data_IF_239599511944
#
_entry.id   IF_239599511944
#
_cell.length_a   1.000
_cell.length_b   1.000
_cell.length_c   1.000
_cell.angle_alpha   90.00
_cell.angle_beta   90.00
_cell.angle_gamma   90.00
#
_symmetry.space_group_name_H-M   'P 1'
#
loop_
_entity.id
_entity.type
_entity.pdbx_description
1 polymer ?
#
# COMPACT_ATOMS: atom_id res chain seq x y z
N UNK A 1 7.68 50.93 -9.45
CA UNK A 1 8.42 49.45 -10.11
C UNK A 1 8.91 48.39 -9.38
N UNK A 2 9.61 49.26 -8.27
CA UNK A 2 9.75 48.18 -6.58
C UNK A 2 8.67 47.15 -6.30
N UNK A 3 7.22 48.13 -6.15
CA UNK A 3 6.58 47.15 -5.73
C UNK A 3 5.30 46.15 -6.92
N UNK A 4 5.92 46.24 -8.09
CA UNK A 4 5.47 45.29 -9.31
C UNK A 4 5.97 43.81 -9.24
N UNK A 5 7.87 44.29 -8.84
CA UNK A 5 8.33 43.18 -9.24
C UNK A 5 8.29 42.18 -7.41
N UNK A 6 7.62 42.89 -6.40
CA UNK A 6 7.24 41.85 -5.36
C UNK A 6 5.97 41.43 -5.55
N UNK A 7 5.08 41.53 -6.33
CA UNK A 7 4.02 41.01 -6.35
C UNK A 7 4.09 39.98 -7.49
N UNK A 8 4.86 40.13 -8.49
CA UNK A 8 5.08 38.74 -9.62
C UNK A 8 6.09 37.68 -8.64
N UNK A 9 7.18 38.41 -7.17
CA UNK A 9 7.56 37.09 -6.86
C UNK A 9 6.43 36.41 -5.79
N UNK A 10 6.02 37.01 -5.42
CA UNK A 10 4.86 36.35 -4.28
C UNK A 10 3.86 35.58 -5.65
N UNK A 11 3.60 35.46 -6.41
CA UNK A 11 3.09 34.60 -7.56
C UNK A 11 3.23 33.72 -8.07
N UNK A 12 4.52 33.91 -8.23
CA UNK A 12 5.63 32.79 -8.45
C UNK A 12 5.85 31.92 -7.89
N UNK A 13 5.65 32.24 -6.23
CA UNK A 13 6.00 31.42 -4.69
C UNK A 13 4.39 30.29 -4.77
N UNK A 14 3.65 31.22 -5.05
CA UNK A 14 2.21 30.32 -4.64
C UNK A 14 2.16 28.81 -5.95
N UNK A 15 2.88 29.47 -6.99
CA UNK A 15 2.53 28.07 -8.32
C UNK A 15 3.63 27.10 -7.89
N UNK A 16 4.43 26.93 -7.04
CA UNK A 16 5.17 25.80 -6.40
C UNK A 16 4.37 25.12 -5.38
N UNK A 17 3.04 25.02 -5.33
CA UNK A 17 2.68 24.39 -4.60
C UNK A 17 2.70 22.41 -4.96
N UNK A 18 3.74 22.08 -4.75
CA UNK A 18 3.84 20.68 -4.03
C UNK A 18 2.73 19.57 -5.32
N UNK A 19 2.84 19.09 -6.44
CA UNK A 19 2.17 18.49 -7.01
C UNK A 19 2.67 16.67 -7.39
N UNK A 20 3.79 16.66 -7.08
CA UNK A 20 4.83 15.26 -6.81
C UNK A 20 3.79 14.14 -5.97
N UNK A 21 3.53 14.90 -5.08
CA UNK A 21 3.32 13.30 -4.10
C UNK A 21 2.06 12.90 -3.74
N UNK A 22 1.11 13.72 -4.29
CA UNK A 22 -1.03 13.43 -4.09
C UNK A 22 -1.27 12.52 -4.91
N UNK A 23 -0.58 11.80 -6.30
CA UNK A 23 -1.04 10.81 -7.60
C UNK A 23 -1.14 9.50 -6.46
N UNK A 24 -2.57 9.24 -6.49
CA UNK A 24 -2.73 8.13 -6.16
C UNK A 24 -3.08 6.97 -7.36
N UNK A 25 -2.45 5.80 -6.62
CA UNK A 25 -2.28 4.84 -7.97
C UNK A 25 -3.42 3.93 -7.71
N UNK A 26 -4.46 3.17 -8.61
CA UNK A 26 -5.50 2.71 -8.50
C UNK A 26 -5.12 1.57 -9.02
N UNK A 27 -5.15 0.45 -8.14
CA UNK A 27 -4.91 -1.00 -8.87
C UNK A 27 -6.18 -1.76 -8.60
N UNK A 28 -6.66 -2.00 -10.02
CA UNK A 28 -7.87 -2.71 -10.43
C UNK A 28 -7.76 -3.97 -10.22
N UNK A 29 -8.30 -5.34 -9.66
CA UNK A 29 -8.30 -6.28 -10.07
C UNK A 29 -9.26 -6.73 -10.49
N UNK A 30 -9.46 -8.48 -11.49
CA UNK A 30 -10.17 -8.80 -12.12
C UNK A 30 -11.66 -9.01 -11.24
N UNK A 31 -12.49 -9.10 -11.85
CA UNK A 31 -13.90 -8.58 -11.42
C UNK A 31 -14.10 -10.49 -10.49
N UNK A 32 -13.47 -11.62 -10.32
CA UNK A 32 -13.73 -12.38 -9.98
C UNK A 32 -13.23 -12.58 -8.67
N UNK A 33 -12.31 -11.58 -8.27
CA UNK A 33 -11.24 -11.84 -7.14
C UNK A 33 -11.76 -10.53 -6.66
N UNK A 34 -12.10 -9.14 -7.51
CA UNK A 34 -12.80 -8.03 -6.12
C UNK A 34 -13.94 -8.41 -5.68
N UNK A 35 -14.77 -9.34 -6.30
CA UNK A 35 -16.44 -10.08 -5.95
C UNK A 35 -15.72 -10.53 -4.55
N UNK A 36 -14.93 -11.32 -4.38
CA UNK A 36 -14.66 -11.97 -3.47
C UNK A 36 -13.80 -11.82 -2.14
N UNK A 37 -12.93 -10.88 -2.36
CA UNK A 37 -12.53 -9.68 -1.69
C UNK A 37 -13.58 -8.66 -0.82
N UNK A 38 -14.81 -8.16 -1.78
CA UNK A 38 -15.98 -7.18 -1.53
C UNK A 38 -17.05 -8.29 -0.40
N UNK A 39 -17.03 -9.36 -0.78
CA UNK A 39 -17.62 -10.42 -0.11
C UNK A 39 -17.12 -10.47 1.70
N UNK A 40 -15.75 -11.19 1.44
CA UNK A 40 -14.93 -11.03 2.62
C UNK A 40 -14.63 -9.97 3.89
N UNK A 41 -14.78 -9.38 3.02
CA UNK A 41 -15.01 -7.69 3.89
C UNK A 41 -16.42 -7.39 4.63
N UNK A 42 -17.26 -7.40 3.85
CA UNK A 42 -18.60 -7.83 4.10
C UNK A 42 -18.75 -8.65 5.44
N UNK A 43 -18.58 -9.57 5.24
CA UNK A 43 -19.08 -11.01 5.77
C UNK A 43 -18.00 -11.35 7.21
N UNK A 44 -16.86 -11.06 6.93
CA UNK A 44 -15.73 -11.66 8.03
C UNK A 44 -14.78 -10.60 9.09
N UNK A 45 -15.04 -9.47 8.47
CA UNK A 45 -13.97 -8.77 8.86
C UNK A 45 -15.07 -8.07 10.55
N UNK A 46 -14.67 -8.04 11.29
CA UNK A 46 -15.22 -7.32 13.04
C UNK A 46 -14.99 -5.84 12.47
N UNK A 47 -16.29 -5.18 12.54
CA UNK A 47 -16.14 -3.65 12.98
C UNK A 47 -15.66 -2.94 13.93
N UNK A 48 -15.57 -3.75 14.62
CA UNK A 48 -15.51 -3.11 16.04
C UNK A 48 -14.01 -3.10 16.89
N UNK A 49 -13.13 -3.75 16.12
CA UNK A 49 -11.64 -4.58 16.45
C UNK A 49 -10.79 -3.26 15.21
N UNK A 50 -11.45 -3.25 14.05
CA UNK A 50 -10.22 -3.05 13.06
C UNK A 50 -10.22 -1.67 12.92
N UNK A 51 -9.11 -1.03 13.28
CA UNK A 51 -9.32 0.78 12.76
C UNK A 51 -8.88 0.91 11.43
N UNK A 52 -8.41 0.04 10.48
CA UNK A 52 -8.18 0.38 9.17
C UNK A 52 -7.62 -1.48 8.44
N UNK A 53 -8.57 -1.55 6.92
CA UNK A 53 -7.98 -2.35 6.30
C UNK A 53 -6.82 -2.13 5.33
N UNK A 54 -5.85 -2.52 5.25
CA UNK A 54 -5.18 -2.61 4.19
C UNK A 54 -4.65 -4.07 3.39
N UNK A 55 -4.28 -3.74 2.00
CA UNK A 55 -3.94 -5.52 1.09
C UNK A 55 -2.38 -5.11 0.95
N UNK A 56 -1.80 -6.70 0.78
CA UNK A 56 -1.07 -7.04 0.35
C UNK A 56 -0.92 -8.00 -0.69
N UNK A 57 -0.32 -7.81 -2.13
CA UNK A 57 -0.52 -8.32 -3.34
C UNK A 57 1.53 -8.38 -3.16
N UNK A 58 1.25 -10.11 -3.41
CA UNK A 58 2.30 -10.40 -3.81
C UNK A 58 2.46 -11.29 -5.78
N UNK A 59 3.72 -11.36 -5.78
CA UNK A 59 3.55 -11.85 -7.28
C UNK A 59 4.05 -13.40 -6.72
N UNK A 60 3.66 -14.49 -7.25
CA UNK A 60 4.00 -15.83 -6.73
C UNK A 60 4.77 -16.32 -7.59
N UNK A 61 4.26 -16.52 -9.13
CA UNK A 61 5.17 -17.02 -9.91
C UNK A 61 4.75 -16.04 -11.45
N UNK A 62 5.35 -16.83 -12.37
CA UNK A 62 4.87 -16.32 -13.90
C UNK A 62 3.44 -16.56 -14.28
N UNK A 63 2.59 -15.16 -13.82
CA UNK A 63 1.30 -14.97 -14.10
C UNK A 63 0.50 -15.56 -12.93
N UNK A 64 0.79 -15.92 -11.72
CA UNK A 64 0.34 -16.17 -10.40
C UNK A 64 0.37 -14.93 -9.51
N UNK A 65 -0.67 -14.71 -8.69
CA UNK A 65 -0.56 -13.63 -8.00
C UNK A 65 -1.43 -13.66 -6.88
N UNK A 66 -0.60 -12.92 -5.43
CA UNK A 66 -1.93 -13.70 -4.05
C UNK A 66 -2.20 -12.00 -3.26
N UNK A 67 -3.20 -12.28 -3.34
CA UNK A 67 -3.77 -11.33 -2.27
C UNK A 67 -4.35 -11.30 -1.15
N UNK A 68 -3.36 -10.65 -0.08
CA UNK A 68 -4.13 -11.19 1.74
C UNK A 68 -4.90 -9.69 2.05
N UNK A 69 -5.91 -9.98 2.37
CA UNK A 69 -6.65 -8.70 3.18
C UNK A 69 -6.00 -8.71 5.04
N UNK A 70 -5.82 -7.49 5.15
CA UNK A 70 -5.10 -7.39 6.71
C UNK A 70 -5.49 -6.29 7.20
N UNK A 71 -6.51 -6.53 8.81
CA UNK A 71 -6.92 -5.74 9.64
C UNK A 71 -5.74 -4.97 9.98
N UNK A 72 -5.69 -3.49 10.20
CA UNK A 72 -4.86 -3.11 11.55
C UNK A 72 -5.44 -2.76 12.71
N UNK A 73 -4.64 -3.59 13.68
CA UNK A 73 -5.43 -3.56 15.43
C UNK A 73 -4.83 -2.93 16.29
N UNK A 74 -4.93 -2.47 17.31
CA UNK A 74 -3.95 -1.53 17.96
C UNK A 74 -2.78 -2.12 18.19
N UNK A 75 -2.74 -3.36 18.16
CA UNK A 75 -1.08 -4.35 18.61
C UNK A 75 -0.31 -4.29 17.11
N UNK A 76 -0.73 -3.60 16.00
CA UNK A 76 -0.02 -3.61 14.49
C UNK A 76 1.37 -2.86 14.50
N UNK A 77 2.70 -3.54 14.57
CA UNK A 77 3.70 -2.54 14.56
C UNK A 77 3.62 -1.09 13.41
N UNK A 78 3.96 -0.17 14.55
CA UNK A 78 3.91 0.87 13.99
C UNK A 78 4.97 1.52 12.47
N UNK A 79 5.64 0.68 12.28
CA UNK A 79 6.32 1.15 11.13
C UNK A 79 5.56 0.29 9.43
N UNK A 80 4.79 -0.45 10.12
CA UNK A 80 3.37 -0.86 9.21
C UNK A 80 2.59 0.06 9.40
N UNK A 81 1.74 0.45 10.01
CA UNK A 81 1.14 1.32 10.26
C UNK A 81 1.54 2.59 9.27
N UNK A 82 2.93 2.87 9.61
CA UNK A 82 3.54 4.04 8.69
C UNK A 82 3.46 3.91 7.54
N UNK A 83 3.94 2.60 6.77
CA UNK A 83 4.01 2.20 5.65
C UNK A 83 2.50 2.46 4.91
N UNK A 84 1.45 1.81 5.99
CA UNK A 84 0.22 1.96 5.15
C UNK A 84 -0.67 3.30 4.99
N UNK A 85 -0.13 4.36 6.02
CA UNK A 85 -0.74 5.57 6.11
C UNK A 85 0.53 6.59 4.73
N UNK A 86 1.53 6.24 4.70
CA UNK A 86 2.34 6.94 3.34
C UNK A 86 2.27 6.34 2.14
N UNK A 87 1.37 4.98 1.87
CA UNK A 87 1.00 4.46 0.52
C UNK A 87 0.40 5.44 -0.13
N UNK A 88 0.74 5.67 -1.44
CA UNK A 88 0.09 6.23 -2.50
C UNK A 88 -0.58 5.19 -3.18
N UNK A 89 -0.70 4.17 -3.16
CA UNK A 89 -1.49 2.68 -3.95
C UNK A 89 -2.50 2.24 -3.22
N UNK A 90 -3.67 1.91 -3.91
CA UNK A 90 -4.84 1.44 -3.48
C UNK A 90 -5.48 0.62 -4.48
N UNK A 91 -5.98 -0.12 -3.81
CA UNK A 91 -6.82 -1.49 -4.42
C UNK A 91 -8.55 -0.51 -3.77
N UNK A 92 -8.88 -0.69 -5.27
CA UNK A 92 -10.42 -0.12 -5.73
C UNK A 92 -11.09 -1.92 -5.05
N UNK A 93 -11.92 -1.71 -3.94
CA UNK A 93 -13.04 -3.00 -3.80
C UNK A 93 -14.13 -2.52 -3.83
N UNK A 94 -15.26 -2.19 -4.59
CA UNK A 94 -16.97 -1.94 -4.84
C UNK A 94 -16.66 -0.25 -4.75
N UNK A 95 -15.97 0.59 -5.46
CA UNK A 95 -16.04 1.83 -4.95
C UNK A 95 -15.15 2.33 -3.91
N UNK A 96 -14.67 1.56 -2.51
CA UNK A 96 -13.72 1.72 -1.93
C UNK A 96 -12.05 1.83 -2.30
N UNK A 97 -11.54 2.72 -1.64
CA UNK A 97 -10.20 2.67 -1.73
C UNK A 97 -9.35 1.89 -0.71
N UNK A 98 -8.49 0.81 -0.23
CA UNK A 98 -7.94 0.03 0.12
C UNK A 98 -6.04 0.65 0.10
N UNK A 99 -5.23 1.17 1.17
CA UNK A 99 -4.15 0.94 0.80
C UNK A 99 -3.47 -0.18 0.49
N UNK A 100 -2.49 -0.23 -0.62
CA UNK A 100 -2.10 -1.65 -1.12
C UNK A 100 -0.49 -1.46 -0.49
N UNK A 101 0.22 -2.56 -0.34
CA UNK A 101 1.53 -2.60 -0.14
C UNK A 101 1.99 -3.96 -0.96
N UNK A 102 3.25 -3.69 -1.70
CA UNK A 102 3.66 -4.76 -2.58
C UNK A 102 4.47 -5.68 -1.71
N UNK A 103 4.58 -6.99 -2.39
CA UNK A 103 6.00 -7.56 -1.71
C UNK A 103 7.36 -7.09 -1.73
N UNK A 104 7.55 -6.20 -3.12
CA UNK A 104 8.78 -5.34 -3.04
C UNK A 104 8.98 -4.90 -2.27
N UNK A 105 8.14 -3.85 -1.22
CA UNK A 105 8.00 -2.51 -0.41
C UNK A 105 8.97 -3.20 0.97
N UNK A 106 8.99 -4.72 0.79
CA UNK A 106 9.35 -5.49 1.94
C UNK A 106 10.68 -5.93 1.64
N UNK A 107 10.87 -6.35 0.52
CA UNK A 107 12.04 -6.90 -0.13
C UNK A 107 13.07 -5.68 -0.16
N UNK A 108 12.98 -4.73 -1.23
CA UNK A 108 13.52 -3.26 -1.29
C UNK A 108 13.31 -1.80 -0.11
N UNK A 109 12.29 -2.42 0.17
CA UNK A 109 12.29 -0.62 1.18
C UNK A 109 12.59 -1.00 2.18
N UNK A 110 12.81 0.27 3.04
CA UNK A 110 12.84 0.31 4.59
C UNK A 110 12.11 1.24 5.35
N UNK A 111 11.66 1.04 6.51
CA UNK A 111 10.95 2.37 7.39
C UNK A 111 11.80 3.31 7.95
N UNK A 112 12.95 3.06 7.71
CA UNK A 112 14.05 3.91 8.57
C UNK A 112 14.25 5.58 7.28
N UNK A 113 13.78 6.02 6.83
CA UNK A 113 14.25 6.95 5.88
C UNK A 113 15.63 7.86 6.04
N UNK A 114 15.79 8.34 7.34
CA UNK A 114 16.82 8.90 8.15
C UNK A 114 18.15 8.30 7.99
N UNK A 115 17.94 7.02 8.46
CA UNK A 115 18.75 5.95 8.49
C UNK A 115 18.95 5.01 7.13
N UNK A 116 19.76 5.34 6.22
CA UNK A 116 19.71 4.37 4.75
C UNK A 116 21.03 4.05 4.34
N UNK A 117 22.18 4.33 5.41
CA UNK A 117 23.66 3.81 4.90
C UNK A 117 24.50 4.48 4.45
N UNK A 118 25.66 4.03 4.02
CA UNK A 118 26.32 4.69 2.88
C UNK A 118 26.02 3.79 1.76
N UNK A 119 26.56 4.87 0.75
CA UNK A 119 26.63 4.76 -1.01
C UNK A 119 27.66 3.46 -1.26
N UNK A 120 27.08 1.93 -2.00
CA UNK A 120 27.57 0.71 -2.14
C UNK A 120 27.56 -0.20 -0.45
N UNK A 121 26.97 0.18 0.35
CA UNK A 121 27.82 0.03 1.57
C UNK A 121 26.03 -0.51 2.59
N UNK A 122 25.49 -0.58 1.65
CA UNK A 122 23.96 -0.29 2.54
C UNK A 122 23.34 -2.08 3.01
N UNK A 123 23.99 -2.97 2.71
CA UNK A 123 23.58 -4.28 2.80
C UNK A 123 23.65 -4.59 4.15
N UNK A 124 22.99 -5.33 4.71
CA UNK A 124 23.15 -5.79 6.40
C UNK A 124 23.28 -4.25 7.11
N UNK A 125 23.02 -3.27 6.72
CA UNK A 125 22.63 -2.09 7.60
C UNK A 125 21.43 -1.53 7.65
N UNK A 126 20.40 -1.87 6.65
CA UNK A 126 19.23 -0.99 6.48
C UNK A 126 18.44 -2.13 7.42
N UNK A 127 17.59 -1.84 7.83
CA UNK A 127 16.05 -2.01 8.66
C UNK A 127 15.31 -2.31 7.62
N UNK A 128 15.03 -3.64 7.92
CA UNK A 128 13.73 -4.39 7.10
C UNK A 128 12.58 -4.73 7.60
N UNK A 129 11.48 -4.70 7.01
CA UNK A 129 10.27 -5.49 7.68
C UNK A 129 9.82 -6.31 7.23
N UNK A 130 9.90 -7.54 7.61
CA UNK A 130 9.25 -8.77 7.89
C UNK A 130 7.78 -9.14 7.94
N UNK A 131 6.84 -9.63 6.73
CA UNK A 131 5.27 -9.48 6.79
C UNK A 131 4.72 -10.78 6.79
N UNK A 132 4.41 -11.47 7.89
CA UNK A 132 3.98 -12.93 7.85
C UNK A 132 2.28 -13.20 8.18
N UNK A 133 1.77 -12.59 6.75
CA UNK A 133 0.19 -12.64 6.76
C UNK A 133 -0.31 -14.21 6.92
N UNK A 134 -0.98 -14.28 8.29
CA UNK A 134 -1.78 -15.39 7.93
C UNK A 134 -3.05 -15.00 8.27
N UNK A 135 -3.69 -14.37 7.25
CA UNK A 135 -5.34 -14.04 7.01
C UNK A 135 -5.74 -14.48 5.79
N UNK A 136 -7.03 -14.04 5.40
CA UNK A 136 -7.37 -14.75 4.07
C UNK A 136 -6.62 -13.68 2.93
N UNK A 137 -6.73 -14.64 2.22
CA UNK A 137 -5.97 -14.92 0.98
C UNK A 137 -6.31 -14.93 -0.15
N UNK A 138 -6.41 -14.99 -1.19
CA UNK A 138 -6.34 -14.87 -2.70
C UNK A 138 -5.70 -15.43 -3.50
N UNK A 139 -5.72 -16.55 -4.08
CA UNK A 139 -4.51 -17.10 -4.98
C UNK A 139 -5.36 -16.77 -6.85
N UNK A 140 -4.84 -16.14 -7.34
CA UNK A 140 -4.98 -15.98 -8.89
C UNK A 140 -4.30 -15.76 -9.75
N UNK A 141 -4.55 -16.06 -10.85
CA UNK A 141 -4.02 -16.15 -12.04
C UNK A 141 -4.35 -14.26 -12.86
N UNK A 142 -3.83 -13.95 -13.35
CA UNK A 142 -3.56 -12.62 -14.17
C UNK A 142 -4.87 -12.43 -14.83
N UNK A 143 -5.44 -13.44 -15.62
CA UNK A 143 -6.51 -13.83 -16.77
C UNK A 143 -7.69 -13.80 -15.44
N UNK A 144 -7.41 -13.30 -14.04
CA UNK A 144 -9.03 -13.44 -12.86
C UNK A 144 -9.11 -15.36 -12.43
N UNK A 145 -8.70 -16.04 -13.40
CA UNK A 145 -9.06 -17.62 -12.67
C UNK A 145 -8.44 -17.69 -10.74
N UNK A 146 -9.25 -17.74 -10.50
CA UNK A 146 -8.96 -17.99 -8.71
C UNK A 146 -8.30 -19.81 -8.72
N UNK A 147 -7.17 -19.34 -8.41
CA UNK A 147 -6.72 -21.08 -7.67
C UNK A 147 -7.00 -21.39 -6.89
N UNK A 148 -6.94 -21.05 -5.36
CA UNK A 148 -7.45 -21.11 -4.38
C UNK A 148 -7.91 -20.31 -3.32
N UNK A 149 -8.42 -20.59 -2.12
CA UNK A 149 -8.53 -18.73 -0.75
C UNK A 149 -7.80 -20.07 0.31
N UNK A 150 -7.35 -18.81 0.81
CA UNK A 150 -7.00 -19.89 2.20
C UNK A 150 -7.35 -18.38 3.43
N UNK A 151 -7.92 -19.17 4.10
CA UNK A 151 -8.49 -18.01 5.78
C UNK A 151 -7.55 -18.97 7.02
N UNK A 152 -6.72 -18.34 7.41
CA UNK A 152 -6.27 -19.35 8.67
C UNK A 152 -6.63 -18.29 9.67
#
# INVERSE_FOLDING_TARGET
>A
MKKIIIVSIIFIFTQFTVRAQSQKIWYILPDSVEVRLNRYILTSIPKQEVQKLFFLLKRDSLNSYNITVIPLTHNTDLNIIRWVEDSNRYVLVNKNLYPLLLDYDFIFGTPEYNNIGEFGQREGSIKKIYLIPHRYTIYFKMNGSVLKEENW
#
